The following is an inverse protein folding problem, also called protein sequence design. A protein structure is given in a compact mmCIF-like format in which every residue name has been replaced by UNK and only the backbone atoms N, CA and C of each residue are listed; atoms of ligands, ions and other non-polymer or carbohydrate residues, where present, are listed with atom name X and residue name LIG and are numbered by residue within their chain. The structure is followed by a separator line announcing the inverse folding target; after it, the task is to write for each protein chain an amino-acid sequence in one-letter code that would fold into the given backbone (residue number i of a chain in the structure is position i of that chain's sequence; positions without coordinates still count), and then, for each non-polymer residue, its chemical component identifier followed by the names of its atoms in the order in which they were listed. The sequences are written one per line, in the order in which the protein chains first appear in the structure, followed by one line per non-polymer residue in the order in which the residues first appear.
data_IF_901067445970
#
_entry.id   IF_901067445970
#
_cell.length_a   1.000
_cell.length_b   1.000
_cell.length_c   1.000
_cell.angle_alpha   90.00
_cell.angle_beta   90.00
_cell.angle_gamma   90.00
#
_symmetry.space_group_name_H-M   'P 1'
#
loop_
_entity.id
_entity.type
_entity.pdbx_description
1 polymer ?
#
# COMPACT_ATOMS: atom_id res chain seq x y z
N UNK A 1 70.59 32.13 -32.45
CA UNK A 1 72.15 31.26 -33.09
C UNK A 1 72.88 31.96 -32.32
N UNK A 2 74.15 31.14 -31.98
CA UNK A 2 75.89 30.90 -31.00
C UNK A 2 75.55 32.17 -30.07
N UNK A 3 75.54 30.59 -29.02
CA UNK A 3 76.56 30.33 -28.09
C UNK A 3 77.42 30.96 -28.02
N UNK A 4 78.02 31.28 -26.56
CA UNK A 4 79.48 30.32 -26.00
C UNK A 4 79.56 30.28 -24.52
N UNK A 5 79.71 29.70 -24.05
CA UNK A 5 80.21 29.02 -22.94
C UNK A 5 81.40 29.19 -22.18
N UNK A 6 82.27 29.36 -20.91
CA UNK A 6 81.86 28.17 -20.01
C UNK A 6 82.41 27.56 -18.76
N UNK A 7 82.76 26.50 -17.96
CA UNK A 7 83.74 25.72 -17.19
C UNK A 7 83.83 25.97 -15.64
N UNK A 8 83.71 25.15 -15.21
CA UNK A 8 84.96 25.17 -13.88
C UNK A 8 83.95 24.55 -12.42
N UNK A 9 84.14 23.47 -11.66
CA UNK A 9 85.28 22.83 -11.64
C UNK A 9 84.81 21.14 -11.48
N UNK A 10 85.46 20.43 -11.26
CA UNK A 10 86.25 19.01 -10.91
C UNK A 10 86.44 19.02 -9.82
N UNK A 11 85.90 17.88 -8.69
CA UNK A 11 86.30 16.90 -7.90
C UNK A 11 85.24 15.80 -7.64
N UNK A 12 85.25 14.64 -7.96
CA UNK A 12 86.70 13.99 -7.56
C UNK A 12 86.25 12.34 -6.55
N UNK A 13 85.94 11.26 -7.45
CA UNK A 13 85.11 9.76 -6.94
C UNK A 13 86.06 9.60 -5.36
N UNK A 14 85.38 8.71 -4.56
CA UNK A 14 85.39 7.03 -4.76
C UNK A 14 84.55 6.75 -4.47
N UNK A 15 84.81 5.51 -5.49
CA UNK A 15 84.47 3.70 -5.19
C UNK A 15 82.75 3.13 -4.88
N UNK A 16 82.39 2.41 -5.37
CA UNK A 16 81.69 1.11 -5.54
C UNK A 16 81.69 0.29 -4.45
N UNK A 17 81.02 0.45 -3.45
CA UNK A 17 80.36 -0.73 -3.34
C UNK A 17 79.38 -1.74 -3.19
N UNK A 18 79.14 -2.97 -4.53
CA UNK A 18 77.37 -3.23 -4.92
C UNK A 18 76.82 -3.78 -3.86
N UNK A 19 75.63 -3.40 -3.68
CA UNK A 19 74.49 -4.02 -2.97
C UNK A 19 73.55 -4.48 -4.04
N UNK A 20 73.35 -5.69 -3.91
CA UNK A 20 72.34 -6.14 -4.80
C UNK A 20 70.62 -6.43 -4.24
N UNK A 21 69.93 -5.54 -4.91
CA UNK A 21 68.61 -6.08 -4.45
C UNK A 21 67.87 -6.17 -3.01
N UNK A 22 66.51 -5.95 -2.63
CA UNK A 22 64.98 -6.18 -3.45
C UNK A 22 64.29 -5.50 -3.29
N UNK A 23 63.50 -4.86 -4.60
CA UNK A 23 62.26 -3.94 -4.30
C UNK A 23 61.09 -4.60 -4.03
N UNK A 24 60.95 -5.16 -2.75
CA UNK A 24 59.72 -5.69 -2.44
C UNK A 24 58.38 -4.77 -3.01
N UNK A 25 57.88 -5.14 -3.80
CA UNK A 25 56.46 -4.75 -4.47
C UNK A 25 55.02 -5.23 -3.36
N UNK A 26 55.02 -4.25 -2.51
CA UNK A 26 53.82 -4.70 -1.55
C UNK A 26 52.72 -4.54 -2.52
N UNK A 27 52.12 -5.51 -3.30
CA UNK A 27 50.68 -5.62 -3.37
C UNK A 27 49.99 -5.20 -2.37
N UNK A 28 49.39 -4.12 -2.29
CA UNK A 28 48.56 -4.25 -0.93
C UNK A 28 47.35 -5.14 -1.61
N UNK A 29 46.48 -6.14 -1.83
CA UNK A 29 45.38 -6.06 -1.70
C UNK A 29 44.23 -5.62 -0.88
N UNK A 30 43.83 -4.57 -1.33
CA UNK A 30 42.32 -4.14 -0.47
C UNK A 30 41.72 -5.05 -0.43
N UNK A 31 41.23 -5.80 0.84
CA UNK A 31 40.13 -6.55 1.34
C UNK A 31 39.55 -5.69 1.36
N UNK A 32 38.36 -5.50 0.08
CA UNK A 32 37.15 -5.08 -0.06
C UNK A 32 36.33 -5.80 1.32
N UNK A 33 36.17 -5.36 2.71
CA UNK A 33 35.35 -5.42 3.55
C UNK A 33 33.81 -4.77 3.14
N UNK A 34 33.07 -5.61 2.79
CA UNK A 34 31.71 -5.94 2.30
C UNK A 34 30.77 -5.41 3.67
N UNK A 35 30.15 -4.41 3.71
CA UNK A 35 29.51 -4.30 4.97
C UNK A 35 27.81 -4.96 4.43
N UNK A 36 27.80 -5.38 4.13
CA UNK A 36 26.77 -6.78 3.57
C UNK A 36 27.29 -7.43 2.68
N UNK A 37 26.63 -9.17 3.16
CA UNK A 37 26.88 -10.29 2.63
C UNK A 37 25.28 -10.58 2.13
N UNK A 38 25.09 -10.54 0.67
CA UNK A 38 23.57 -11.26 -0.03
C UNK A 38 23.47 -12.77 0.24
N UNK A 39 22.32 -12.94 1.14
CA UNK A 39 22.22 -14.41 1.09
C UNK A 39 20.23 -14.23 0.99
N UNK A 40 20.06 -14.83 0.04
CA UNK A 40 18.28 -15.14 -0.12
C UNK A 40 17.67 -16.51 1.06
N UNK A 41 16.76 -16.66 1.22
CA UNK A 41 15.93 -17.48 2.33
C UNK A 41 14.74 -16.60 2.71
N UNK A 42 14.61 -17.23 4.18
CA UNK A 42 13.19 -16.98 4.68
C UNK A 42 13.93 -16.65 6.12
N UNK A 43 13.57 -15.65 6.93
CA UNK A 43 13.70 -15.26 8.21
C UNK A 43 12.16 -15.78 9.06
N UNK A 44 11.91 -16.36 9.90
CA UNK A 44 10.91 -16.99 10.50
C UNK A 44 11.35 -16.22 11.92
N UNK A 45 10.13 -15.01 12.31
CA UNK A 45 10.22 -14.64 13.41
C UNK A 45 10.18 -14.91 14.77
N UNK A 46 10.53 -15.71 15.80
CA UNK A 46 10.61 -16.64 17.57
C UNK A 46 10.01 -15.12 18.23
N UNK A 47 10.61 -13.95 18.08
CA UNK A 47 10.41 -12.91 19.29
C UNK A 47 9.87 -11.76 18.42
N UNK A 48 9.35 -11.30 18.93
CA UNK A 48 9.17 -9.73 18.49
C UNK A 48 10.82 -8.92 18.92
N UNK A 49 10.77 -7.92 17.70
CA UNK A 49 11.97 -7.21 18.20
C UNK A 49 11.78 -6.45 16.98
N UNK A 50 12.77 -5.17 17.25
CA UNK A 50 12.57 -3.77 16.91
C UNK A 50 13.59 -4.05 15.27
N UNK A 51 12.91 -3.05 13.96
CA UNK A 51 13.62 -3.68 13.11
C UNK A 51 14.10 -2.61 12.25
N UNK A 52 15.34 -1.91 12.46
CA UNK A 52 16.27 -0.80 12.05
C UNK A 52 16.11 -0.39 10.52
N UNK A 53 16.29 0.90 10.08
CA UNK A 53 16.62 1.54 8.94
C UNK A 53 18.67 0.90 8.94
N UNK A 54 19.07 1.09 9.96
CA UNK A 54 20.11 0.82 10.34
C UNK A 54 20.31 -0.10 11.78
N UNK A 55 21.60 -0.75 11.59
CA UNK A 55 22.34 -1.78 12.91
C UNK A 55 21.89 -0.92 13.96
N UNK A 56 22.55 0.64 14.05
CA UNK A 56 22.65 1.45 14.61
C UNK A 56 21.50 2.33 15.23
N UNK A 57 20.43 2.43 14.47
CA UNK A 57 19.23 3.07 14.55
C UNK A 57 18.02 1.78 14.49
N UNK A 58 18.07 0.63 15.61
CA UNK A 58 17.14 -0.04 15.77
C UNK A 58 15.83 0.63 16.65
N UNK A 59 16.43 1.42 17.72
CA UNK A 59 15.38 1.75 18.42
C UNK A 59 13.92 3.03 17.86
N UNK A 60 14.38 3.51 16.42
CA UNK A 60 13.22 4.42 15.89
C UNK A 60 12.19 3.62 15.01
N UNK A 61 12.10 2.38 15.66
CA UNK A 61 11.50 1.54 14.40
C UNK A 61 10.33 0.82 15.27
N UNK A 62 9.57 -0.24 13.82
CA UNK A 62 8.29 -0.73 13.43
C UNK A 62 8.95 -2.40 14.14
N UNK A 63 8.34 -2.86 14.92
CA UNK A 63 8.51 -4.42 15.40
C UNK A 63 8.11 -5.72 14.60
N UNK A 64 8.96 -6.72 14.50
CA UNK A 64 8.63 -7.59 13.69
C UNK A 64 7.64 -8.49 14.59
N UNK A 65 6.72 -9.03 13.85
CA UNK A 65 5.27 -9.92 14.14
C UNK A 65 5.88 -11.64 14.20
N UNK A 66 5.64 -11.99 15.84
CA UNK A 66 6.22 -13.61 16.06
C UNK A 66 5.25 -14.56 15.23
N UNK A 67 6.23 -15.40 14.58
CA UNK A 67 5.39 -16.35 13.54
C UNK A 67 6.03 -16.08 12.25
N UNK A 68 5.89 -14.53 11.66
CA UNK A 68 5.69 -14.15 10.50
C UNK A 68 7.11 -14.48 9.98
N UNK A 69 6.99 -14.53 8.59
CA UNK A 69 8.02 -15.17 7.44
C UNK A 69 8.42 -13.77 6.42
N UNK A 70 9.55 -13.23 7.05
CA UNK A 70 10.40 -12.43 6.20
C UNK A 70 11.40 -12.78 5.19
N UNK A 71 11.11 -12.51 3.89
CA UNK A 71 12.69 -12.57 2.64
C UNK A 71 13.77 -12.15 3.65
N UNK A 72 14.37 -12.97 3.72
CA UNK A 72 16.04 -13.06 3.80
C UNK A 72 16.73 -12.23 2.41
N UNK A 73 17.25 -10.67 3.11
CA UNK A 73 18.34 -10.23 1.96
C UNK A 73 19.84 -10.38 2.19
N UNK A 74 19.85 -10.23 3.65
CA UNK A 74 21.45 -11.01 4.01
C UNK A 74 22.01 -10.59 5.21
N UNK A 75 23.07 -10.37 5.37
CA UNK A 75 23.79 -10.06 7.03
C UNK A 75 24.70 -9.25 6.57
N UNK A 76 25.02 -8.79 7.79
CA UNK A 76 25.40 -7.68 7.89
C UNK A 76 26.83 -8.21 7.36
N UNK A 77 27.59 -8.95 7.90
CA UNK A 77 28.73 -10.26 7.48
C UNK A 77 28.49 -11.83 8.04
N UNK A 78 29.81 -12.83 7.19
CA UNK A 78 28.90 -13.74 7.21
C UNK A 78 28.40 -14.78 8.64
N UNK A 79 28.81 -14.13 9.40
CA UNK A 79 28.57 -14.72 10.75
C UNK A 79 28.11 -13.82 11.96
N UNK A 80 27.33 -12.52 11.62
CA UNK A 80 27.16 -11.44 11.71
C UNK A 80 25.42 -11.41 12.66
N UNK A 81 25.71 -10.59 13.68
CA UNK A 81 24.56 -10.55 14.54
C UNK A 81 23.27 -10.24 14.14
N UNK A 82 23.43 -9.48 13.12
CA UNK A 82 21.87 -8.78 12.15
C UNK A 82 22.12 -9.94 10.63
N UNK A 83 20.59 -9.48 10.79
CA UNK A 83 20.31 -9.89 9.36
C UNK A 83 19.17 -8.44 8.95
N UNK A 84 19.21 -8.60 7.55
CA UNK A 84 18.59 -7.46 6.81
C UNK A 84 17.72 -8.60 6.51
N UNK A 85 16.02 -8.48 6.26
CA UNK A 85 14.79 -8.39 6.27
C UNK A 85 14.17 -7.27 5.29
N UNK A 86 13.12 -8.33 4.50
CA UNK A 86 12.32 -7.33 3.56
C UNK A 86 11.36 -7.23 4.30
N UNK A 87 11.02 -5.77 4.61
CA UNK A 87 9.24 -5.36 5.44
C UNK A 87 8.50 -4.83 3.58
N UNK A 88 8.02 -5.58 3.00
CA UNK A 88 7.28 -5.00 2.22
C UNK A 88 6.31 -3.94 2.48
N UNK A 89 6.49 -2.91 1.64
CA UNK A 89 5.63 -1.84 1.55
C UNK A 89 6.27 -0.75 2.68
N UNK A 90 7.49 -0.78 3.02
CA UNK A 90 8.01 0.72 3.93
C UNK A 90 9.02 0.79 2.47
N UNK A 91 9.78 1.76 2.91
CA UNK A 91 10.20 2.56 2.32
C UNK A 91 11.25 3.49 3.40
N UNK A 92 12.93 2.96 3.39
CA UNK A 92 13.47 1.83 2.32
C UNK A 92 13.12 0.32 2.88
N UNK A 93 12.61 -0.95 2.06
CA UNK A 93 12.09 -1.62 2.29
C UNK A 93 13.59 -2.70 3.14
N UNK A 94 14.01 -2.32 3.09
CA UNK A 94 15.26 -3.42 3.97
C UNK A 94 15.20 -2.74 5.73
N UNK A 95 15.20 -3.92 6.18
CA UNK A 95 15.42 -3.84 7.97
C UNK A 95 15.98 -4.62 8.68
N UNK A 96 17.04 -4.16 9.37
CA UNK A 96 17.62 -4.68 10.20
C UNK A 96 17.39 -5.28 11.49
N UNK A 97 17.26 -6.27 11.58
CA UNK A 97 16.77 -7.34 12.59
C UNK A 97 18.02 -7.96 13.72
N UNK A 98 18.00 -8.39 14.83
CA UNK A 98 18.97 -9.04 15.41
C UNK A 98 18.64 -10.74 15.26
N UNK A 99 19.32 -11.13 14.80
CA UNK A 99 19.46 -12.64 14.06
C UNK A 99 18.78 -13.60 15.27
N UNK A 100 18.86 -13.42 16.50
CA UNK A 100 18.50 -14.01 17.48
C UNK A 100 16.68 -13.99 17.39
N UNK A 101 16.49 -13.34 17.03
CA UNK A 101 14.67 -12.92 16.88
C UNK A 101 14.10 -13.48 15.76
N UNK A 102 14.79 -14.62 15.47
CA UNK A 102 14.22 -16.33 14.64
C UNK A 102 14.85 -16.91 14.26
N UNK A 103 14.64 -17.68 13.24
CA UNK A 103 15.68 -18.97 12.58
C UNK A 103 15.21 -18.64 11.23
N UNK A 104 16.25 -19.09 10.23
CA UNK A 104 16.60 -18.31 9.24
C UNK A 104 16.55 -20.08 8.20
N UNK A 105 15.75 -20.06 7.42
CA UNK A 105 15.88 -21.12 6.43
C UNK A 105 16.74 -21.06 5.14
N UNK A 106 17.79 -21.41 4.57
CA UNK A 106 18.55 -20.81 4.16
C UNK A 106 17.51 -21.44 2.51
N UNK A 107 17.23 -22.74 2.85
CA UNK A 107 16.47 -23.27 1.27
C UNK A 107 15.14 -22.81 1.06
N UNK A 108 14.24 -22.38 1.94
CA UNK A 108 13.09 -22.01 1.64
C UNK A 108 13.32 -20.34 0.55
N UNK A 109 14.04 -20.41 0.10
CA UNK A 109 13.57 -19.12 -1.01
C UNK A 109 11.92 -19.16 -0.90
N UNK A 110 11.41 -17.76 -0.57
CA UNK A 110 9.93 -17.79 -1.02
C UNK A 110 9.48 -18.13 -2.23
N UNK A 111 8.79 -18.57 -2.47
CA UNK A 111 8.47 -18.78 -3.75
C UNK A 111 8.06 -18.14 -4.28
N UNK A 112 8.71 -17.38 -5.52
CA UNK A 112 9.23 -16.10 -6.23
C UNK A 112 7.95 -15.20 -6.11
N UNK A 113 8.52 -14.42 -5.53
CA UNK A 113 7.92 -13.18 -4.48
C UNK A 113 6.25 -13.45 -5.22
N UNK A 114 5.40 -14.12 -4.21
CA UNK A 114 3.95 -13.49 -4.15
C UNK A 114 3.81 -11.80 -4.00
N UNK A 115 3.92 -11.35 -5.22
CA UNK A 115 4.16 -9.42 -5.60
C UNK A 115 3.18 -9.34 -4.08
N UNK A 116 3.72 -8.96 -3.03
CA UNK A 116 2.88 -8.76 -2.30
C UNK A 116 2.14 -7.16 -3.35
N UNK A 117 1.08 -6.62 -2.30
CA UNK A 117 0.15 -5.60 -3.34
C UNK A 117 1.24 -4.20 -3.85
N UNK A 118 1.31 -4.44 -5.06
CA UNK A 118 2.31 -3.26 -5.19
C UNK A 118 1.54 -2.25 -5.37
N UNK A 119 0.06 -1.94 -4.97
CA UNK A 119 -0.35 -0.52 -4.69
C UNK A 119 -2.15 -1.01 -4.14
N UNK A 120 -2.65 -0.46 -3.43
CA UNK A 120 -4.36 -0.64 -3.21
C UNK A 120 -4.96 0.40 -4.06
N UNK A 121 -6.53 -0.08 -4.38
CA UNK A 121 -7.51 0.37 -4.70
C UNK A 121 -8.73 0.81 -3.83
N UNK A 122 -8.65 2.08 -3.58
CA UNK A 122 -9.62 2.34 -2.81
C UNK A 122 -11.06 2.32 -3.41
N UNK A 123 -12.25 1.72 -2.82
CA UNK A 123 -13.97 1.59 -3.57
C UNK A 123 -14.35 2.55 -2.69
N UNK A 124 -15.17 3.31 -2.72
CA UNK A 124 -16.30 3.84 -2.31
C UNK A 124 -17.70 4.13 -2.86
N UNK A 125 -18.54 4.15 -2.72
CA UNK A 125 -19.97 3.76 -2.99
C UNK A 125 -20.46 4.93 -2.56
N UNK A 126 -21.25 5.95 -3.78
CA UNK A 126 -22.35 6.73 -3.39
C UNK A 126 -23.29 6.52 -3.30
N UNK A 127 -24.18 5.93 -2.19
CA UNK A 127 -24.98 4.77 -1.93
C UNK A 127 -26.47 5.32 -2.23
N UNK A 128 -26.83 6.32 -2.25
CA UNK A 128 -28.48 6.57 -2.93
C UNK A 128 -28.36 6.43 -4.81
N UNK A 129 -27.33 6.47 -5.62
CA UNK A 129 -27.09 6.06 -6.53
C UNK A 129 -27.07 4.36 -6.76
N UNK A 130 -26.36 3.70 -5.82
CA UNK A 130 -26.31 2.44 -5.86
C UNK A 130 -27.65 2.13 -5.42
N UNK A 131 -28.33 2.49 -4.45
CA UNK A 131 -29.59 1.92 -4.40
C UNK A 131 -31.05 2.00 -4.86
N UNK A 132 -30.31 3.26 -5.77
CA UNK A 132 -31.56 3.29 -6.81
C UNK A 132 -31.51 2.38 -8.08
N UNK A 133 -30.22 2.35 -8.61
CA UNK A 133 -29.69 0.67 -9.28
C UNK A 133 -29.81 -0.76 -8.31
N UNK A 134 -29.94 -0.80 -7.22
CA UNK A 134 -29.82 -1.97 -6.82
C UNK A 134 -31.28 -1.80 -5.55
N UNK A 135 -32.26 -1.86 -6.04
CA UNK A 135 -33.08 -1.56 -4.42
C UNK A 135 -33.47 -2.81 -3.89
N UNK A 136 -33.19 -4.08 -4.33
CA UNK A 136 -33.47 -5.56 -3.56
C UNK A 136 -32.49 -5.34 -2.49
N UNK A 137 -31.38 -4.44 -2.32
CA UNK A 137 -30.67 -5.38 -1.19
C UNK A 137 -30.93 -4.35 -0.15
N UNK A 138 -30.64 -5.19 1.16
CA UNK A 138 -31.16 -5.17 2.51
C UNK A 138 -30.94 -3.65 2.48
N UNK A 139 -29.25 -3.27 2.92
CA UNK A 139 -28.99 -1.89 3.35
C UNK A 139 -29.69 -0.63 2.25
N UNK A 140 -30.66 -1.10 1.30
CA UNK A 140 -31.35 -0.32 0.19
C UNK A 140 -32.92 -0.34 0.43
N UNK A 141 -33.32 -0.79 1.28
CA UNK A 141 -34.88 -1.44 1.88
C UNK A 141 -35.64 -0.26 3.05
N UNK A 142 -34.27 0.27 3.23
CA UNK A 142 -34.80 1.33 4.17
C UNK A 142 -34.05 3.18 3.42
N UNK A 143 -34.26 3.43 2.54
CA UNK A 143 -33.72 5.24 2.01
C UNK A 143 -34.05 6.16 3.11
N UNK A 144 -33.60 6.04 4.35
CA UNK A 144 -33.75 7.74 5.08
C UNK A 144 -32.34 8.55 5.19
N UNK A 145 -33.35 9.39 5.13
CA UNK A 145 -32.60 11.14 4.22
C UNK A 145 -31.58 11.29 5.57
N UNK A 146 -31.36 10.76 6.98
CA UNK A 146 -30.66 10.99 7.80
C UNK A 146 -29.69 10.32 8.43
N UNK A 147 -29.54 8.99 7.62
CA UNK A 147 -28.74 7.91 7.39
C UNK A 147 -27.03 8.76 7.08
N UNK A 148 -26.07 8.44 7.78
CA UNK A 148 -24.42 9.07 6.95
C UNK A 148 -24.85 8.41 5.18
N UNK A 149 -24.75 7.33 5.27
CA UNK A 149 -24.71 7.10 3.49
C UNK A 149 -25.40 7.90 2.86
N UNK A 150 -26.76 8.71 3.22
CA UNK A 150 -27.62 9.19 2.17
C UNK A 150 -26.86 11.00 1.93
N UNK A 151 -25.48 11.25 2.34
CA UNK A 151 -24.75 12.60 2.05
C UNK A 151 -23.49 12.30 1.93
N UNK A 152 -22.75 11.04 2.17
CA UNK A 152 -21.43 10.89 2.37
C UNK A 152 -21.22 9.59 1.40
N UNK A 153 -19.79 9.55 1.12
CA UNK A 153 -19.64 8.27 0.68
C UNK A 153 -18.84 6.96 1.81
N UNK A 154 -19.34 6.08 0.94
CA UNK A 154 -19.46 4.94 2.08
C UNK A 154 -18.38 3.77 1.41
N UNK A 155 -17.68 3.21 2.46
CA UNK A 155 -16.49 1.54 1.92
C UNK A 155 -17.15 0.87 0.93
N UNK A 156 -17.08 0.92 -0.16
CA UNK A 156 -17.47 -0.90 -0.83
C UNK A 156 -15.88 -1.49 0.04
N UNK A 157 -15.04 -0.81 -0.59
CA UNK A 157 -13.70 -1.78 -0.36
C UNK A 157 -12.52 -1.11 -0.50
N UNK A 158 -11.50 -2.06 -0.21
CA UNK A 158 -9.91 -1.74 -0.69
C UNK A 158 -8.92 -3.11 -0.84
N UNK A 159 -8.66 -2.84 -2.15
CA UNK A 159 -8.12 -4.15 -2.91
C UNK A 159 -6.91 -4.23 -3.09
N UNK A 160 -5.93 -4.98 -3.11
CA UNK A 160 -4.66 -5.18 -2.98
C UNK A 160 -4.63 -5.64 -4.73
N UNK A 161 -3.21 -4.64 -5.27
CA UNK A 161 -3.64 -4.19 -6.23
C UNK A 161 -2.09 -5.79 -6.98
N UNK A 162 -2.05 -5.88 -7.76
CA UNK A 162 -2.97 -6.05 -9.24
C UNK A 162 -4.42 -6.79 -9.01
N UNK A 163 -5.17 -6.46 -9.80
CA UNK A 163 -6.22 -7.71 -9.78
C UNK A 163 -6.59 -8.50 -9.80
N UNK A 164 -5.22 -9.30 -10.22
CA UNK A 164 -4.84 -10.93 -10.26
C UNK A 164 -4.71 -11.32 -8.26
N UNK A 165 -4.43 -10.39 -7.83
CA UNK A 165 -4.24 -10.52 -6.57
C UNK A 165 -5.50 -10.69 -5.24
N UNK A 166 -6.08 -11.69 -5.39
CA UNK A 166 -7.47 -12.51 -5.24
C UNK A 166 -7.78 -13.74 -4.34
N UNK A 167 -8.62 -13.82 -3.72
CA UNK A 167 -9.07 -15.28 -2.55
C UNK A 167 -7.79 -15.50 -1.90
N UNK A 168 -6.23 -14.92 -1.45
CA UNK A 168 -5.43 -15.00 -0.86
C UNK A 168 -6.01 -15.82 0.49
N UNK A 169 -5.07 -17.19 0.63
CA UNK A 169 -5.71 -17.92 1.95
C UNK A 169 -7.02 -18.08 2.26
N UNK A 170 -7.87 -18.11 1.09
CA UNK A 170 -9.50 -18.32 0.40
C UNK A 170 -9.70 -20.00 0.40
N UNK A 171 -9.86 -20.58 1.03
CA UNK A 171 -10.84 -21.87 0.46
C UNK A 171 -11.60 -22.12 -0.55
N UNK A 172 -11.66 -23.20 -1.40
CA UNK A 172 -12.36 -23.35 -2.51
C UNK A 172 -14.10 -23.19 -2.36
N UNK A 173 -14.32 -23.68 -1.14
CA UNK A 173 -15.67 -23.53 -0.63
C UNK A 173 -16.27 -22.23 -0.49
N UNK A 174 -15.44 -21.45 0.26
CA UNK A 174 -15.41 -20.01 0.43
C UNK A 174 -15.31 -19.08 -0.81
N UNK A 175 -14.40 -19.23 -1.91
CA UNK A 175 -14.77 -19.01 -2.73
C UNK A 175 -15.88 -19.47 -3.97
N UNK A 176 -16.28 -20.64 -3.79
CA UNK A 176 -18.01 -20.66 -4.48
C UNK A 176 -18.86 -20.18 -3.83
N UNK A 177 -18.84 -20.09 -2.26
CA UNK A 177 -20.15 -19.03 -1.57
C UNK A 177 -20.25 -17.31 -1.89
N UNK A 178 -18.61 -16.83 -2.47
CA UNK A 178 -18.48 -15.94 -2.57
C UNK A 178 -18.91 -15.43 -3.81
N UNK A 179 -18.57 -16.29 -5.06
CA UNK A 179 -18.92 -16.03 -6.37
C UNK A 179 -20.44 -16.56 -6.32
N UNK A 180 -21.45 -17.14 -5.87
CA UNK A 180 -22.67 -17.52 -5.86
C UNK A 180 -23.27 -16.56 -5.19
N UNK A 181 -22.45 -14.91 -4.86
CA UNK A 181 -22.86 -14.15 -3.62
C UNK A 181 -23.55 -14.50 -2.76
N UNK A 182 -23.46 -15.47 -2.51
CA UNK A 182 -23.89 -15.99 -0.77
C UNK A 182 -23.31 -15.54 0.50
N UNK A 183 -23.08 -14.21 0.41
CA UNK A 183 -21.97 -13.39 1.25
C UNK A 183 -22.28 -13.54 2.70
N UNK A 184 -23.81 -13.67 2.98
CA UNK A 184 -24.45 -14.35 4.59
C UNK A 184 -23.88 -15.58 5.02
N UNK A 185 -23.43 -16.68 3.73
CA UNK A 185 -22.88 -18.14 4.08
C UNK A 185 -21.55 -18.10 4.55
N UNK A 186 -20.27 -16.66 4.28
CA UNK A 186 -19.32 -16.96 3.97
C UNK A 186 -18.93 -16.88 5.66
N UNK A 187 -18.05 -17.19 5.91
CA UNK A 187 -18.03 -17.31 7.71
C UNK A 187 -18.00 -15.37 8.16
N UNK A 188 -18.28 -15.04 9.90
CA UNK A 188 -18.49 -13.65 9.90
C UNK A 188 -17.20 -13.52 10.27
N UNK A 189 -17.10 -11.65 9.86
CA UNK A 189 -15.35 -11.30 9.83
C UNK A 189 -15.34 -10.91 11.48
N UNK A 190 -14.85 -11.07 12.27
CA UNK A 190 -14.58 -11.26 13.79
C UNK A 190 -14.20 -9.43 14.26
N UNK A 191 -14.53 -9.09 15.22
CA UNK A 191 -13.49 -7.72 14.91
C UNK A 191 -14.19 -6.86 16.52
N UNK A 192 -13.15 -6.39 17.26
CA UNK A 192 -13.42 -5.29 18.01
C UNK A 192 -14.57 -4.49 17.96
N UNK A 193 -15.94 -4.53 19.02
CA UNK A 193 -17.35 -4.05 18.83
C UNK A 193 -17.08 -2.51 18.44
N UNK A 194 -15.74 -1.74 18.72
CA UNK A 194 -16.09 0.05 18.28
C UNK A 194 -15.39 -0.07 16.68
N UNK A 195 -14.74 -1.07 16.17
CA UNK A 195 -15.21 -1.21 14.86
C UNK A 195 -15.99 -1.76 14.04
N UNK A 196 -16.56 -2.52 14.40
CA UNK A 196 -17.82 -3.03 13.75
C UNK A 196 -19.23 -2.40 13.92
N UNK A 197 -19.20 -1.30 14.97
CA UNK A 197 -19.90 -0.61 14.93
C UNK A 197 -20.04 0.44 13.43
N UNK A 198 -18.35 1.29 13.85
CA UNK A 198 -17.92 2.05 12.81
C UNK A 198 -18.03 1.39 11.63
N UNK A 199 -18.04 0.45 11.25
CA UNK A 199 -17.81 -0.01 9.86
C UNK A 199 -19.59 -0.68 9.53
N UNK A 200 -20.20 -1.08 10.51
CA UNK A 200 -21.47 -1.29 9.82
C UNK A 200 -22.38 -0.19 9.93
N UNK A 201 -21.56 1.21 9.71
CA UNK A 201 -22.51 2.68 9.67
C UNK A 201 -21.64 3.38 8.52
N UNK A 202 -20.29 2.86 8.12
CA UNK A 202 -19.60 3.43 7.13
C UNK A 202 -19.49 2.63 6.13
N UNK A 203 -20.16 1.22 5.78
CA UNK A 203 -20.60 -0.14 4.88
C UNK A 203 -21.58 -0.41 4.99
N UNK A 204 -22.60 -0.03 4.61
CA UNK A 204 -24.10 -0.44 4.70
C UNK A 204 -24.17 -1.65 4.28
N UNK A 205 -22.86 -1.72 3.07
CA UNK A 205 -23.39 -3.11 2.45
C UNK A 205 -23.42 -4.40 3.14
N UNK A 206 -22.62 -4.14 4.59
CA UNK A 206 -22.34 -5.46 5.73
C UNK A 206 -23.44 -6.12 6.12
N UNK A 207 -24.67 -5.46 6.10
CA UNK A 207 -26.06 -5.97 5.88
C UNK A 207 -26.53 -6.74 5.51
N UNK A 208 -25.87 -7.31 3.95
CA UNK A 208 -25.99 -8.03 2.86
C UNK A 208 -24.75 -9.02 3.33
N UNK A 209 -23.84 -8.59 4.15
CA UNK A 209 -22.03 -9.88 4.12
C UNK A 209 -21.49 -9.06 3.25
N UNK A 210 -21.38 -7.63 2.92
CA UNK A 210 -20.54 -7.23 1.98
C UNK A 210 -18.72 -7.33 2.63
N UNK A 211 -18.95 -7.36 4.07
CA UNK A 211 -17.80 -7.28 4.90
C UNK A 211 -17.04 -8.79 5.09
N UNK A 212 -17.70 -9.22 4.27
CA UNK A 212 -17.37 -10.93 4.66
C UNK A 212 -16.75 -11.47 2.93
N UNK A 213 -17.35 -10.56 1.82
CA UNK A 213 -16.89 -10.64 0.91
C UNK A 213 -15.23 -9.82 0.34
N UNK A 214 -15.48 -9.09 1.05
CA UNK A 214 -14.59 -7.92 1.36
C UNK A 214 -13.18 -8.57 1.83
N UNK A 215 -13.08 -9.34 2.84
CA UNK A 215 -12.51 -10.18 3.33
C UNK A 215 -11.59 -11.08 2.98
N UNK A 216 -12.82 -12.09 2.65
CA UNK A 216 -12.27 -13.81 1.98
C UNK A 216 -11.78 -13.28 0.29
N UNK A 217 -12.03 -12.03 -0.24
CA UNK A 217 -11.70 -12.09 -1.66
C UNK A 217 -10.38 -11.08 -1.71
N UNK A 218 -10.26 -9.61 -1.22
CA UNK A 218 -9.25 -8.80 -0.94
C UNK A 218 -8.52 -8.78 0.50
N UNK A 219 -9.16 -8.69 1.75
CA UNK A 219 -8.88 -8.34 2.98
C UNK A 219 -7.55 -9.58 3.03
N UNK A 220 -7.87 -10.80 3.19
CA UNK A 220 -6.78 -12.14 3.25
C UNK A 220 -5.01 -11.70 2.33
N UNK A 221 -5.54 -11.23 1.46
CA UNK A 221 -4.38 -10.77 0.65
C UNK A 221 -3.25 -9.22 1.26
N UNK A 222 -3.95 -8.35 2.36
CA UNK A 222 -3.08 -7.61 2.52
C UNK A 222 -2.94 -7.56 3.91
N UNK A 223 -3.58 -8.48 4.73
CA UNK A 223 -3.25 -8.95 6.13
C UNK A 223 -3.88 -10.04 6.29
N UNK A 224 -3.03 -10.60 7.66
CA UNK A 224 -3.75 -11.78 8.16
C UNK A 224 -4.75 -11.08 9.50
N UNK A 225 -4.77 -10.23 9.49
CA UNK A 225 -5.57 -9.18 10.85
C UNK A 225 -7.02 -8.41 10.00
N UNK A 226 -7.64 -9.12 10.02
CA UNK A 226 -9.39 -8.50 9.94
C UNK A 226 -9.31 -6.69 10.00
N UNK A 227 -8.83 -7.03 11.73
CA UNK A 227 -9.29 -5.48 12.52
C UNK A 227 -7.87 -4.40 11.60
N UNK A 228 -6.95 -4.90 11.53
CA UNK A 228 -5.77 -3.83 10.83
C UNK A 228 -7.10 -3.85 9.44
N UNK A 229 -6.49 -4.40 8.29
CA UNK A 229 -7.79 -4.48 7.47
C UNK A 229 -8.38 -2.95 7.52
N UNK A 230 -9.40 -3.23 7.90
CA UNK A 230 -10.94 -2.32 8.31
C UNK A 230 -10.54 -1.19 8.71
N UNK A 231 -9.59 -0.97 9.56
CA UNK A 231 -9.23 -0.01 9.97
C UNK A 231 -8.37 0.93 9.13
N UNK A 232 -7.78 0.61 8.13
CA UNK A 232 -7.20 0.91 7.40
C UNK A 232 -8.05 1.65 5.86
N UNK A 233 -9.12 0.81 6.27
CA UNK A 233 -10.09 1.19 5.11
C UNK A 233 -10.93 2.13 5.16
N UNK A 234 -11.41 2.07 6.73
CA UNK A 234 -12.18 3.22 7.58
C UNK A 234 -11.39 3.81 7.60
N UNK A 235 -9.97 4.46 7.77
CA UNK A 235 -9.51 5.79 7.52
C UNK A 235 -9.29 6.43 6.58
N UNK A 236 -8.80 5.36 5.46
CA UNK A 236 -8.55 6.06 4.44
C UNK A 236 -10.02 6.92 3.70
N UNK A 237 -11.32 6.08 4.00
CA UNK A 237 -12.51 6.71 4.09
C UNK A 237 -12.82 8.37 4.60
N UNK A 238 -12.47 8.12 5.76
CA UNK A 238 -12.37 9.34 6.65
C UNK A 238 -11.82 10.51 6.31
N UNK A 239 -10.43 10.03 5.49
CA UNK A 239 -9.91 11.32 4.79
C UNK A 239 -10.55 11.67 3.24
N UNK A 240 -11.14 10.90 2.59
CA UNK A 240 -12.16 11.15 2.01
C UNK A 240 -13.15 12.11 1.79
N UNK A 241 -13.79 11.74 3.09
CA UNK A 241 -14.82 12.12 3.37
C UNK A 241 -14.67 13.29 4.83
N UNK A 242 -13.89 13.95 4.42
CA UNK A 242 -13.02 15.41 5.51
C UNK A 242 -12.42 16.02 4.08
N UNK A 243 -12.76 15.58 3.12
CA UNK A 243 -12.02 16.65 1.92
C UNK A 243 -13.05 17.84 1.36
N UNK A 244 -12.32 18.39 0.37
CA UNK A 244 -13.03 19.61 -0.60
C UNK A 244 -14.01 18.83 -1.68
N UNK A 245 -13.12 17.63 -1.86
CA UNK A 245 -14.02 17.06 -2.48
C UNK A 245 -15.64 16.20 -2.61
N UNK A 246 -15.05 15.77 -1.22
CA UNK A 246 -16.73 15.17 -0.48
C UNK A 246 -17.43 16.37 -0.35
N UNK A 247 -17.23 17.25 0.11
CA UNK A 247 -17.78 18.63 0.59
C UNK A 247 -18.69 19.04 -0.63
N UNK A 248 -18.15 19.21 -2.06
CA UNK A 248 -18.21 19.41 -3.45
C UNK A 248 -19.61 19.01 -3.51
N UNK A 249 -19.46 17.03 -3.19
CA UNK A 249 -20.39 16.36 -3.89
C UNK A 249 -21.65 17.05 -2.69
N UNK A 250 -21.81 16.85 -1.49
CA UNK A 250 -22.81 17.29 -0.70
C UNK A 250 -23.16 18.67 -0.97
N UNK A 251 -22.82 19.53 -1.27
CA UNK A 251 -23.33 21.25 -1.74
C UNK A 251 -23.91 20.99 -2.76
N UNK A 252 -23.97 19.88 -3.85
CA UNK A 252 -24.07 19.68 -4.84
C UNK A 252 -25.06 18.20 -4.99
N UNK A 253 -25.90 18.38 -4.24
CA UNK A 253 -27.19 16.80 -4.42
C UNK A 253 -27.86 17.71 -5.27
N UNK A 254 -28.28 16.49 -6.08
CA UNK A 254 -29.36 16.73 -7.24
C UNK A 254 -28.46 17.20 -8.16
N UNK A 255 -27.64 18.04 -8.71
CA UNK A 255 -27.35 18.46 -9.54
C UNK A 255 -25.86 17.40 -10.36
N UNK A 256 -25.54 18.05 -11.66
CA UNK A 256 -25.17 17.47 -12.36
C UNK A 256 -23.55 18.02 -12.58
N UNK A 257 -22.50 17.22 -12.57
CA UNK A 257 -21.11 18.23 -11.58
C UNK A 257 -20.37 17.30 -13.08
N UNK A 258 -19.54 18.27 -13.50
CA UNK A 258 -17.91 17.66 -14.54
C UNK A 258 -17.37 16.66 -13.58
N UNK A 259 -16.82 15.95 -14.42
CA UNK A 259 -15.46 14.80 -13.63
C UNK A 259 -14.64 16.06 -13.13
N UNK A 260 -13.92 16.62 -13.79
CA UNK A 260 -12.63 17.47 -14.32
C UNK A 260 -12.75 18.32 -12.75
N UNK A 261 -14.17 19.13 -12.66
CA UNK A 261 -14.34 19.76 -11.48
C UNK A 261 -14.44 19.41 -10.00
N UNK A 262 -14.83 17.75 -10.30
CA UNK A 262 -14.61 16.59 -9.17
C UNK A 262 -13.04 16.35 -9.03
N UNK A 263 -12.20 16.43 -10.40
CA UNK A 263 -10.80 16.21 -9.86
C UNK A 263 -10.03 17.39 -9.26
N UNK A 264 -10.37 18.67 -9.79
CA UNK A 264 -9.85 19.99 -9.10
C UNK A 264 -10.35 20.08 -7.59
N UNK A 265 -11.57 19.54 -7.40
CA UNK A 265 -11.86 19.69 -5.76
C UNK A 265 -11.12 18.28 -5.21
N UNK A 266 -10.56 17.40 -5.67
CA UNK A 266 -10.10 16.53 -5.11
C UNK A 266 -8.32 16.86 -4.81
N UNK A 267 -7.95 17.34 -5.82
CA UNK A 267 -6.97 18.20 -5.98
C UNK A 267 -6.50 19.18 -4.72
N UNK A 268 -7.00 20.27 -4.78
CA UNK A 268 -7.11 21.45 -3.37
C UNK A 268 -7.27 20.36 -2.22
N UNK A 269 -7.40 19.25 -1.84
CA UNK A 269 -7.55 18.02 -0.65
C UNK A 269 -6.05 17.43 -0.53
N UNK A 270 -5.84 17.42 -1.90
CA UNK A 270 -4.64 16.20 -1.71
C UNK A 270 -3.23 16.72 -2.54
N UNK A 271 -3.44 17.94 -2.61
CA UNK A 271 -2.46 18.48 -3.75
C UNK A 271 -2.63 18.49 -5.37
N UNK A 272 -1.68 19.01 -5.93
CA UNK A 272 -1.73 18.69 -7.33
C UNK A 272 -1.58 17.75 -8.08
N UNK A 273 -2.24 17.34 -8.83
CA UNK A 273 -2.40 15.92 -10.28
C UNK A 273 -2.91 14.81 -8.77
N UNK A 274 -3.33 14.97 -7.65
CA UNK A 274 -3.87 13.77 -6.69
C UNK A 274 -5.18 13.69 -7.81
N UNK A 275 -5.79 14.15 -8.76
CA UNK A 275 -7.06 13.64 -9.17
C UNK A 275 -6.98 12.97 -10.28
N UNK A 276 -5.58 12.40 -11.03
CA UNK A 276 -5.23 11.79 -11.64
C UNK A 276 -5.05 10.30 -11.19
N UNK A 277 -4.77 10.20 -9.95
CA UNK A 277 -5.22 8.91 -9.12
C UNK A 277 -7.07 8.49 -8.95
N UNK A 278 -7.82 9.53 -9.59
CA UNK A 278 -9.55 9.13 -9.01
C UNK A 278 -9.91 8.76 -10.17
N UNK A 279 -10.86 7.96 -10.02
CA UNK A 279 -11.80 6.86 -10.75
C UNK A 279 -12.76 7.80 -10.76
N UNK A 280 -13.79 8.12 -11.68
CA UNK A 280 -15.33 8.48 -11.42
C UNK A 280 -16.24 7.60 -11.91
N UNK A 281 -16.66 6.44 -11.51
CA UNK A 281 -17.70 5.48 -12.10
C UNK A 281 -19.08 5.51 -11.87
N UNK A 282 -19.87 5.49 -13.16
CA UNK A 282 -21.44 6.49 -13.26
C UNK A 282 -22.14 4.91 -14.06
N UNK A 283 -22.93 5.18 -13.49
CA UNK A 283 -24.23 4.20 -14.04
C UNK A 283 -25.36 4.50 -14.73
N UNK A 284 -25.87 4.26 -15.68
CA UNK A 284 -27.03 4.29 -16.46
C UNK A 284 -28.21 4.57 -15.62
N UNK A 285 -29.16 5.25 -15.31
CA UNK A 285 -30.51 5.01 -14.97
C UNK A 285 -31.33 6.07 -15.18
N UNK A 286 -32.83 6.03 -15.77
CA UNK A 286 -33.45 6.28 -16.24
C UNK A 286 -33.11 7.43 -16.93
N UNK A 287 -32.05 7.33 -18.21
CA UNK A 287 -31.82 8.25 -18.95
C UNK A 287 -30.86 9.17 -18.67
N UNK A 288 -30.37 9.80 -17.37
CA UNK A 288 -29.08 9.96 -16.77
C UNK A 288 -27.60 9.38 -15.98
N UNK A 289 -26.75 9.29 -16.05
CA UNK A 289 -26.08 8.97 -15.68
C UNK A 289 -25.58 9.31 -14.02
N UNK A 290 -25.37 8.39 -12.98
CA UNK A 290 -25.54 9.03 -11.66
C UNK A 290 -24.00 8.43 -11.47
N UNK A 291 -23.17 9.13 -10.43
CA UNK A 291 -22.36 9.19 -9.60
C UNK A 291 -22.69 7.75 -9.08
N UNK A 292 -22.00 6.86 -9.14
CA UNK A 292 -22.20 5.33 -8.31
C UNK A 292 -21.11 5.27 -7.35
N UNK A 293 -19.70 5.57 -8.30
CA UNK A 293 -18.82 4.93 -6.98
C UNK A 293 -17.25 5.80 -7.61
N UNK A 294 -16.62 5.80 -6.66
CA UNK A 294 -14.74 6.34 -6.81
C UNK A 294 -14.34 4.97 -6.33
N UNK A 295 -13.03 5.49 -7.22
CA UNK A 295 -12.25 4.33 -7.10
C UNK A 295 -10.64 5.49 -7.32
N UNK A 296 -10.30 5.04 -6.21
CA UNK A 296 -8.76 5.73 -5.44
C UNK A 296 -7.84 5.05 -5.90
N UNK A 297 -6.05 5.22 -6.78
CA UNK A 297 -5.37 4.15 -6.61
C UNK A 297 -4.28 4.66 -5.94
N UNK A 298 -3.70 3.76 -4.90
CA UNK A 298 -2.47 4.41 -4.07
C UNK A 298 -1.11 3.48 -4.76
N UNK A 299 -0.41 3.98 -4.49
CA UNK A 299 1.30 3.46 -4.46
C UNK A 299 1.44 2.98 -2.74
N UNK A 300 2.29 1.04 -3.52
CA UNK A 300 2.45 0.91 -1.96
C UNK A 300 1.53 -0.04 -1.38
N UNK A 301 1.51 -0.19 -0.02
CA UNK A 301 0.53 -1.00 0.40
C UNK A 301 0.64 -0.15 2.67
N UNK A 302 1.51 1.02 1.99
CA UNK A 302 1.25 1.14 3.53
C UNK A 302 0.41 1.56 4.24
N UNK A 303 0.13 1.41 5.66
CA UNK A 303 -1.02 1.32 6.49
C UNK A 303 -0.89 2.36 7.86
N UNK A 304 0.36 3.16 7.47
CA UNK A 304 -0.23 4.91 8.05
C UNK A 304 -0.90 5.65 7.66
N UNK A 305 -2.21 5.12 8.12
CA UNK A 305 -3.79 6.43 7.66
C UNK A 305 -3.07 8.12 7.46
N UNK A 306 -2.11 8.39 8.47
CA UNK A 306 -1.63 9.90 8.13
C UNK A 306 -0.92 10.19 6.78
N UNK A 307 -0.70 9.32 6.22
CA UNK A 307 0.40 8.94 4.66
C UNK A 307 -0.79 8.59 3.44
N UNK A 308 -1.97 8.82 3.80
CA UNK A 308 -3.20 8.66 2.50
C UNK A 308 -2.94 9.58 1.29
N UNK A 309 -2.64 10.80 1.55
CA UNK A 309 -1.97 11.97 0.19
C UNK A 309 -0.92 11.41 0.20
N UNK A 310 0.23 11.40 0.97
CA UNK A 310 1.42 10.46 0.14
C UNK A 310 1.55 9.33 -0.87
N UNK A 311 0.39 8.48 -0.51
CA UNK A 311 0.10 7.04 -1.06
C UNK A 311 -0.79 7.35 -2.61
N UNK A 312 -0.82 8.20 -2.80
CA UNK A 312 -1.98 8.66 -3.86
C UNK A 312 -1.17 8.47 -5.37
N UNK A 313 -1.54 7.66 -6.10
CA UNK A 313 -0.34 7.04 -7.50
C UNK A 313 -1.19 8.26 -8.20
N UNK A 314 -0.31 9.49 -7.99
CA UNK A 314 -0.32 10.59 -8.86
C UNK A 314 0.37 10.33 -10.50
N UNK A 315 1.07 9.57 -10.47
CA UNK A 315 1.53 8.81 -12.04
C UNK A 315 0.52 8.16 -12.99
N UNK A 316 -0.23 7.27 -12.53
CA UNK A 316 -1.57 6.44 -12.50
C UNK A 316 -2.43 7.51 -13.40
N UNK A 317 -2.84 7.21 -14.18
CA UNK A 317 -3.93 8.00 -15.38
C UNK A 317 -5.53 6.62 -15.14
N UNK A 318 -6.24 7.42 -14.07
CA UNK A 318 -6.84 6.51 -14.33
C UNK A 318 -7.98 6.98 -15.28
N UNK A 319 -8.66 5.85 -15.67
CA UNK A 319 -9.76 6.01 -16.78
C UNK A 319 -10.65 7.24 -16.27
N UNK A 320 -10.86 7.98 -17.82
CA UNK A 320 -11.93 9.42 -17.61
C UNK A 320 -13.27 8.83 -16.70
N UNK A 321 -13.93 7.67 -17.03
CA UNK A 321 -14.83 7.18 -16.50
C UNK A 321 -15.80 8.15 -17.16
N UNK A 322 -17.41 8.64 -16.70
CA UNK A 322 -17.95 9.55 -17.61
C UNK A 322 -17.70 11.01 -17.13
N UNK A 323 -17.53 12.03 -18.48
CA UNK A 323 -17.56 13.45 -18.44
C UNK A 323 -18.48 14.20 -17.40
N UNK A 324 -19.51 13.67 -17.09
CA UNK A 324 -20.34 13.89 -16.35
C UNK A 324 -21.30 12.96 -15.49
N UNK A 325 -21.61 13.49 -14.63
CA UNK A 325 -23.06 12.62 -13.72
C UNK A 325 -23.75 13.68 -12.76
N UNK A 326 -25.10 12.91 -12.48
CA UNK A 326 -25.46 13.78 -11.49
C UNK A 326 -25.11 13.01 -10.02
N UNK A 327 -24.88 14.38 -8.96
CA UNK A 327 -25.11 13.71 -7.65
C UNK A 327 -26.07 13.12 -7.40
N UNK A 328 -26.57 11.75 -6.94
CA UNK A 328 -28.18 11.54 -6.41
C UNK A 328 -28.33 11.49 -4.85
N UNK A 329 -29.11 12.32 -4.94
CA UNK A 329 -29.98 12.98 -3.08
C UNK A 329 -30.50 11.46 -3.26
N UNK A 330 -30.38 11.06 -1.72
CA UNK A 330 -31.41 10.01 -0.90
C UNK A 330 -32.73 10.73 -0.68
N UNK A 331 -33.79 10.04 -1.72
CA UNK A 331 -34.98 10.37 -1.50
C UNK A 331 -36.07 9.32 -0.68
N UNK A 332 -36.25 9.66 0.38
CA UNK A 332 -37.59 8.88 0.96
C UNK A 332 -38.70 8.29 0.78
N UNK A 333 -38.78 6.99 0.21
CA UNK A 333 -39.96 7.08 -0.48
C UNK A 333 -40.10 6.74 -1.89
N UNK A 334 -38.98 7.05 -2.40
CA UNK A 334 -38.76 6.82 -3.60
C UNK A 334 -38.95 5.14 -4.24
N UNK A 335 -40.14 4.25 -4.32
CA UNK A 335 -39.96 3.38 -4.54
C UNK A 335 -40.14 3.41 -6.08
N UNK A 336 -38.95 2.22 -6.45
CA UNK A 336 -38.62 2.46 -7.56
C UNK A 336 -39.80 1.37 -8.08
N UNK A 337 -40.60 1.93 -9.46
CA UNK A 337 -41.65 0.98 -10.34
C UNK A 337 -41.32 -0.40 -10.59
#
# INVERSE_FOLDING_TARGET
MTRCDPSFILRGRPRMRGGWLILSILLSWSLRVSAFEPQAGTFRATESCPAGVGIQRLQDTVFIEVGHLYPLMGFNRKEGEYVQIRLLGRHPEGRWVQRRCGVIDPLATPSAPIKGPQGLLLALSWQPAFCDTHPGKSECKNRLSDRFDASHFVLHGLWPEPRSLEYCKTSPTEKGLDNAKAWMSLPPVILKESIRERLNKLMPGSLSGLDRHEWVRHGRCYSDDPERFFEVALTYLGAINASSFERHFRDHLGAVLAADSLRLAFEESFGSGAGRALELICVPFKGQWLYSEVRIHLKGTSSDPALFSDSLDREYVAQKGCEQGLVEPMVPGRMTP
#
